data_IF_994311466553
#
_entry.id   IF_994311466553
#
_cell.length_a   1.000
_cell.length_b   1.000
_cell.length_c   1.000
_cell.angle_alpha   90.00
_cell.angle_beta   90.00
_cell.angle_gamma   90.00
#
_symmetry.space_group_name_H-M   'P 1'
#
loop_
_entity.id
_entity.type
_entity.pdbx_description
1 polymer ?
#
# COMPACT_ATOMS: atom_id res chain seq x y z
N UNK A 1 50.11 26.65 -8.20
CA UNK A 1 49.66 27.01 -6.81
C UNK A 1 49.09 26.00 -6.34
N UNK A 2 48.72 25.20 -5.20
CA UNK A 2 48.34 24.13 -4.44
C UNK A 2 47.03 24.34 -3.71
N UNK A 3 45.89 23.86 -4.16
CA UNK A 3 44.77 23.99 -2.96
C UNK A 3 44.31 22.45 -2.92
N UNK A 4 44.93 21.58 -1.94
CA UNK A 4 44.64 20.79 -0.91
C UNK A 4 42.47 20.55 -0.63
N UNK A 5 42.09 19.28 -1.30
CA UNK A 5 41.72 18.63 -0.24
C UNK A 5 40.60 18.64 0.70
N UNK A 6 39.54 18.85 0.62
CA UNK A 6 38.48 18.93 2.04
C UNK A 6 37.66 17.58 1.11
N UNK A 7 38.00 16.77 2.27
CA UNK A 7 36.55 16.02 3.05
C UNK A 7 35.52 15.90 3.27
N UNK A 8 34.98 14.45 3.37
CA UNK A 8 33.56 13.86 3.38
C UNK A 8 32.52 14.27 3.88
N UNK A 9 31.62 14.30 3.37
CA UNK A 9 30.51 14.45 3.89
C UNK A 9 29.65 13.45 2.98
N UNK A 10 29.35 12.35 2.98
CA UNK A 10 28.71 12.09 4.44
C UNK A 10 26.89 12.25 4.70
N UNK A 11 26.14 12.24 3.38
CA UNK A 11 24.97 12.15 4.01
C UNK A 11 24.32 10.99 3.86
N UNK A 12 23.61 10.68 4.95
CA UNK A 12 23.12 9.52 5.03
C UNK A 12 21.27 10.03 4.53
N UNK A 13 20.54 9.71 3.81
CA UNK A 13 19.10 9.57 3.64
C UNK A 13 18.29 8.90 4.54
N UNK A 14 17.87 9.90 5.72
CA UNK A 14 17.31 9.16 6.34
C UNK A 14 16.04 8.77 6.05
N UNK A 15 15.52 7.76 6.01
CA UNK A 15 14.07 7.45 5.94
C UNK A 15 13.15 8.59 6.06
N UNK A 16 12.13 8.92 5.22
CA UNK A 16 10.99 9.40 5.37
C UNK A 16 9.54 8.42 5.32
N UNK A 17 9.85 7.12 6.07
CA UNK A 17 8.49 7.03 6.16
C UNK A 17 7.33 7.56 6.81
N UNK A 18 6.54 7.89 5.75
CA UNK A 18 5.60 9.11 6.03
C UNK A 18 4.23 7.81 6.93
N UNK A 19 4.42 8.14 8.21
CA UNK A 19 3.70 7.37 9.34
C UNK A 19 2.33 7.92 9.14
N UNK A 20 1.47 7.87 8.14
CA UNK A 20 0.27 8.27 8.39
C UNK A 20 -0.37 7.83 9.32
N UNK A 21 -1.54 9.17 9.76
CA UNK A 21 -2.05 8.57 10.95
C UNK A 21 -2.95 7.38 10.92
N UNK A 22 -3.19 6.55 11.40
CA UNK A 22 -4.28 5.36 11.61
C UNK A 22 -5.40 5.36 11.99
N UNK A 23 -5.69 5.37 10.23
CA UNK A 23 -7.22 6.10 10.00
C UNK A 23 -7.85 4.50 10.56
N UNK A 24 -9.01 4.80 11.53
CA UNK A 24 -9.59 3.34 12.60
C UNK A 24 -10.00 2.49 11.36
N UNK A 25 -10.87 1.66 11.63
CA UNK A 25 -10.93 0.56 10.56
C UNK A 25 -12.66 0.92 9.96
N UNK A 26 -12.50 0.57 8.58
CA UNK A 26 -14.03 0.67 7.83
C UNK A 26 -14.35 -0.56 7.50
N UNK A 27 -15.53 -1.16 8.51
CA UNK A 27 -16.01 -2.25 8.45
C UNK A 27 -17.11 -2.42 6.65
N UNK A 28 -17.24 -3.46 6.21
CA UNK A 28 -17.50 -3.71 5.58
C UNK A 28 -17.20 -3.29 3.79
N UNK A 29 -18.01 -3.32 2.54
CA UNK A 29 -17.06 -3.34 1.53
C UNK A 29 -17.16 -1.82 1.13
N UNK A 30 -16.07 -1.42 0.35
CA UNK A 30 -15.29 0.09 -0.38
C UNK A 30 -16.76 0.76 -0.78
N UNK A 31 -17.26 1.69 -0.31
CA UNK A 31 -17.98 2.29 -0.88
C UNK A 31 -17.60 3.91 -1.19
N UNK A 32 -16.54 4.06 -0.41
CA UNK A 32 -15.89 5.94 -1.09
C UNK A 32 -14.42 5.16 -1.95
N UNK A 33 -14.40 5.43 -3.24
CA UNK A 33 -13.26 4.92 -3.72
C UNK A 33 -12.44 5.96 -3.98
N UNK A 34 -12.91 7.14 -3.75
CA UNK A 34 -11.69 8.47 -4.03
C UNK A 34 -10.46 8.41 -2.52
N UNK A 35 -11.41 7.79 -1.48
CA UNK A 35 -11.03 7.38 -0.16
C UNK A 35 -10.18 6.47 -0.47
N UNK A 36 -10.64 5.10 -0.63
CA UNK A 36 -9.42 4.20 -1.13
C UNK A 36 -8.58 4.59 -2.04
N UNK A 37 -8.75 4.86 -3.09
CA UNK A 37 -7.75 4.68 -4.35
C UNK A 37 -5.87 5.62 -3.44
N UNK A 38 -6.88 7.37 -2.47
CA UNK A 38 -5.74 8.02 -1.71
C UNK A 38 -5.54 7.02 -0.76
N UNK A 39 -5.76 6.00 0.19
CA UNK A 39 -5.51 4.80 0.44
C UNK A 39 -4.64 4.08 0.38
N UNK A 40 -4.42 3.52 -1.45
CA UNK A 40 -3.42 2.54 -1.61
C UNK A 40 -2.20 3.59 -2.15
N UNK A 41 -2.39 4.81 -2.64
CA UNK A 41 -1.60 5.39 -3.04
C UNK A 41 -0.51 5.87 -1.76
N UNK A 42 -0.50 5.18 -0.74
CA UNK A 42 0.45 5.26 0.60
C UNK A 42 1.22 4.11 0.23
N UNK A 43 0.84 3.15 -0.25
CA UNK A 43 1.67 1.90 -0.66
C UNK A 43 1.58 1.41 0.62
N UNK A 44 0.65 0.73 1.52
CA UNK A 44 0.43 0.17 2.37
C UNK A 44 1.23 -1.18 2.30
N UNK A 45 1.29 -1.73 3.33
CA UNK A 45 1.36 -3.39 3.46
C UNK A 45 -0.06 -4.17 3.74
N UNK A 46 0.27 -5.06 3.71
CA UNK A 46 -0.90 -6.10 3.25
C UNK A 46 -1.56 -5.97 5.09
N UNK A 47 -1.07 -5.71 5.78
CA UNK A 47 -1.60 -5.80 7.33
C UNK A 47 -2.02 -4.33 7.52
N UNK A 48 -1.37 -3.38 7.12
CA UNK A 48 -2.15 -2.15 7.42
C UNK A 48 -3.34 -2.03 6.18
N UNK A 49 -3.65 -2.44 5.28
CA UNK A 49 -4.74 -3.07 4.66
C UNK A 49 -5.55 -3.75 5.00
N UNK A 50 -5.63 -4.51 5.77
CA UNK A 50 -6.47 -5.48 6.43
C UNK A 50 -6.83 -4.84 7.39
N UNK A 51 -5.70 -4.05 8.31
CA UNK A 51 -6.36 -3.22 9.82
C UNK A 51 -7.27 -2.10 9.24
N UNK A 52 -7.04 -1.21 8.08
CA UNK A 52 -8.07 -0.93 7.57
C UNK A 52 -9.11 -0.78 7.10
N UNK A 53 -9.43 -1.94 6.40
CA UNK A 53 -10.58 -2.90 5.17
C UNK A 53 -10.49 -4.08 5.84
N UNK A 54 -11.32 -4.28 6.70
CA UNK A 54 -11.11 -5.76 7.66
C UNK A 54 -12.03 -6.77 6.93
N UNK A 55 -13.39 -6.12 6.48
CA UNK A 55 -13.98 -6.90 5.55
C UNK A 55 -13.89 -7.44 3.79
N UNK A 56 -12.44 -6.36 3.28
CA UNK A 56 -12.35 -6.98 2.29
C UNK A 56 -11.86 -7.62 1.97
N UNK A 57 -11.51 -8.69 1.04
CA UNK A 57 -10.94 -9.73 0.88
C UNK A 57 -9.78 -9.36 -0.17
N UNK A 58 -8.33 -9.06 0.48
CA UNK A 58 -7.43 -8.59 0.00
C UNK A 58 -7.01 -9.89 -0.67
N UNK A 59 -6.47 -10.48 -2.15
CA UNK A 59 -6.18 -11.16 -2.92
C UNK A 59 -4.40 -10.81 -3.50
N UNK A 60 -3.42 -11.82 -2.95
CA UNK A 60 -2.21 -11.29 -3.18
C UNK A 60 -1.61 -12.07 -4.54
N UNK A 61 -0.34 -11.08 -5.45
CA UNK A 61 0.16 -12.14 -6.37
C UNK A 61 0.16 -13.42 -6.34
N UNK A 62 -0.04 -14.39 -6.89
CA UNK A 62 0.53 -15.65 -6.49
C UNK A 62 -1.13 -16.54 -5.50
N UNK A 63 -1.87 -16.17 -4.82
CA UNK A 63 -2.77 -16.45 -4.60
C UNK A 63 -3.77 -17.18 -5.12
N UNK A 64 -4.31 -17.96 -5.04
CA UNK A 64 -5.53 -18.90 -5.47
C UNK A 64 -6.73 -17.96 -5.15
N UNK A 65 -7.44 -17.19 -6.27
CA UNK A 65 -8.77 -17.54 -5.87
C UNK A 65 -10.07 -18.03 -6.80
N UNK A 66 -11.04 -18.28 -6.38
CA UNK A 66 -12.23 -18.81 -7.25
C UNK A 66 -12.82 -17.93 -8.29
N UNK A 67 -13.11 -18.05 -9.57
CA UNK A 67 -13.44 -17.55 -10.60
C UNK A 67 -15.29 -17.20 -10.18
N UNK A 68 -15.48 -16.62 -8.65
CA UNK A 68 -16.71 -16.03 -9.02
C UNK A 68 -17.12 -14.96 -9.02
N UNK A 69 -18.08 -14.11 -9.52
CA UNK A 69 -18.29 -12.77 -9.94
C UNK A 69 -18.78 -12.01 -8.81
N UNK A 70 -18.60 -10.89 -8.20
CA UNK A 70 -18.66 -9.65 -7.52
C UNK A 70 -18.62 -8.48 -7.65
N UNK A 71 -19.65 -8.29 -7.52
CA UNK A 71 -19.40 -6.75 -8.41
C UNK A 71 -19.34 -5.61 -6.84
N UNK A 72 -19.94 -6.17 -5.74
CA UNK A 72 -20.03 -5.24 -4.46
C UNK A 72 -18.74 -5.00 -3.89
N UNK A 73 -17.67 -4.75 -4.42
CA UNK A 73 -16.38 -4.18 -4.49
C UNK A 73 -15.89 -4.95 -2.36
N UNK A 74 -16.54 -5.98 -2.32
CA UNK A 74 -15.56 -7.08 -1.61
C UNK A 74 -14.50 -7.49 -1.74
N UNK A 75 -13.79 -7.77 -2.59
CA UNK A 75 -12.90 -8.49 -2.88
C UNK A 75 -12.06 -7.43 -4.12
N UNK A 76 -10.30 -7.63 -3.67
CA UNK A 76 -9.26 -6.50 -4.29
C UNK A 76 -8.31 -6.97 -4.66
N UNK A 77 -7.71 -7.40 -5.59
CA UNK A 77 -6.69 -8.07 -6.39
C UNK A 77 -5.70 -7.20 -6.30
N UNK A 78 -4.71 -7.19 -5.59
CA UNK A 78 -3.46 -6.68 -5.37
C UNK A 78 -2.44 -6.50 -6.34
N UNK A 79 -1.39 -5.40 -6.77
CA UNK A 79 -0.67 -5.44 -7.12
C UNK A 79 0.39 -4.83 -6.58
N UNK A 80 1.87 -5.45 -6.44
CA UNK A 80 2.39 -5.16 -5.37
C UNK A 80 3.78 -4.50 -5.84
N UNK A 81 4.71 -4.38 -5.08
CA UNK A 81 6.35 -3.84 -5.51
C UNK A 81 7.20 -5.02 -4.91
N UNK A 82 8.28 -4.79 -5.14
CA UNK A 82 9.52 -5.71 -4.84
C UNK A 82 9.14 -6.06 -3.05
N UNK A 83 9.01 -4.88 -2.62
CA UNK A 83 9.07 -5.17 -1.15
C UNK A 83 7.68 -5.56 -0.42
N UNK A 84 6.52 -6.39 -1.80
CA UNK A 84 5.57 -6.61 -1.07
C UNK A 84 4.40 -5.24 -0.73
N UNK A 85 5.05 -4.27 -0.98
CA UNK A 85 3.73 -3.01 -0.66
C UNK A 85 2.62 -3.03 -1.59
N UNK A 86 1.55 -2.61 -1.32
CA UNK A 86 0.30 -2.70 -2.29
C UNK A 86 0.87 -1.21 -3.35
N UNK A 87 0.85 -1.61 -4.40
CA UNK A 87 0.86 -0.56 -5.27
C UNK A 87 -0.53 0.01 -6.36
N UNK A 88 -0.97 -1.46 -6.23
CA UNK A 88 -2.27 -0.74 -7.49
C UNK A 88 -3.54 -2.28 -6.82
N UNK A 89 -4.19 -2.29 -8.08
CA UNK A 89 -5.06 -2.90 -8.25
C UNK A 89 -6.39 -3.20 -8.96
N UNK A 90 -7.39 -4.08 -8.48
CA UNK A 90 -8.68 -3.82 -8.81
C UNK A 90 -9.64 -4.76 -8.20
N UNK A 91 -11.06 -4.23 -8.37
CA UNK A 91 -11.94 -4.95 -7.32
C UNK A 91 -12.69 -5.91 -8.60
N UNK A 92 -12.78 -7.19 -8.19
CA UNK A 92 -13.88 -8.18 -8.99
C UNK A 92 -14.54 -9.44 -7.62
#
# INVERSE_FOLDING_TARGET
MKFTRWLLLGLGLLLAACQSPAAGPLPGKVEDLSAFARFIATQPSPEQFHARYPDVLLVLPGQIATKELRLDRSRYFAEVDAAGRITGGRFQ
#
